data_IF_298333556555
#
_entry.id   IF_298333556555
#
_cell.length_a   1.000
_cell.length_b   1.000
_cell.length_c   1.000
_cell.angle_alpha   90.00
_cell.angle_beta   90.00
_cell.angle_gamma   90.00
#
_symmetry.space_group_name_H-M   'P 1'
#
loop_
_entity.id
_entity.type
_entity.pdbx_description
1 polymer ?
#
# COMPACT_ATOMS: atom_id res chain seq x y z
N UNK A 1 7.50 -19.58 16.62
CA UNK A 1 8.13 -20.37 15.44
C UNK A 1 8.31 -19.27 14.25
N UNK A 2 9.21 -18.54 14.11
CA UNK A 2 9.31 -17.62 12.76
C UNK A 2 9.85 -18.23 11.61
N UNK A 3 9.02 -18.68 10.48
CA UNK A 3 9.38 -18.59 9.38
C UNK A 3 10.77 -18.41 8.73
N UNK A 4 11.70 -19.19 8.52
CA UNK A 4 13.39 -18.75 8.60
C UNK A 4 13.02 -18.17 6.97
N UNK A 5 13.77 -17.29 7.10
CA UNK A 5 14.12 -16.26 6.08
C UNK A 5 14.66 -16.95 4.70
N UNK A 6 13.91 -16.91 3.83
CA UNK A 6 14.31 -17.32 2.18
C UNK A 6 15.90 -16.62 1.76
N UNK A 7 15.90 -15.46 2.33
CA UNK A 7 16.82 -14.98 1.79
C UNK A 7 17.68 -14.41 2.99
N UNK A 8 19.26 -15.13 2.66
CA UNK A 8 20.40 -14.43 3.75
C UNK A 8 20.59 -12.92 3.62
N UNK A 9 21.07 -12.25 4.62
CA UNK A 9 21.77 -11.06 4.56
C UNK A 9 22.53 -11.11 3.85
N UNK A 10 22.65 -10.15 3.15
CA UNK A 10 23.65 -9.41 2.10
C UNK A 10 23.79 -7.73 2.12
N UNK A 11 24.60 -7.62 1.86
CA UNK A 11 25.01 -6.03 1.68
C UNK A 11 25.75 -5.64 -0.13
N UNK A 12 25.20 -4.31 -0.53
CA UNK A 12 25.89 -4.25 -1.69
C UNK A 12 26.35 -2.61 -1.56
N UNK A 13 28.11 -2.51 -2.02
CA UNK A 13 28.30 -1.02 -2.06
C UNK A 13 28.73 -0.93 -3.11
N UNK A 14 28.36 0.23 -3.98
CA UNK A 14 29.34 0.83 -4.44
C UNK A 14 29.79 2.09 -4.45
N UNK A 15 30.62 2.45 -4.87
CA UNK A 15 31.65 3.90 -4.98
C UNK A 15 31.27 4.71 -6.31
N UNK A 16 30.64 5.59 -6.27
CA UNK A 16 30.26 6.83 -7.27
C UNK A 16 31.26 8.11 -7.14
N UNK A 17 31.13 9.13 -8.10
CA UNK A 17 31.74 10.07 -8.18
C UNK A 17 30.97 11.12 -7.92
N UNK A 18 31.11 12.64 -8.88
CA UNK A 18 30.07 13.08 -9.38
C UNK A 18 29.80 12.97 -10.49
N UNK A 19 28.53 12.38 -9.98
CA UNK A 19 27.65 11.51 -11.48
C UNK A 19 26.76 12.80 -12.14
N UNK A 20 26.55 13.82 -11.59
CA UNK A 20 25.84 14.90 -12.35
C UNK A 20 26.78 15.95 -12.64
N UNK A 21 28.18 16.17 -12.75
CA UNK A 21 28.82 16.56 -13.09
C UNK A 21 29.05 18.05 -13.19
N UNK A 22 28.45 18.66 -11.56
CA UNK A 22 28.19 20.08 -11.28
C UNK A 22 30.03 20.26 -10.46
N UNK A 23 30.63 19.44 -10.24
CA UNK A 23 31.99 19.76 -9.54
C UNK A 23 31.71 19.27 -7.62
N UNK A 24 30.69 19.24 -7.32
CA UNK A 24 30.16 18.75 -6.02
C UNK A 24 29.83 17.64 -5.88
N UNK A 25 30.31 16.67 -4.96
CA UNK A 25 30.19 15.37 -4.81
C UNK A 25 28.74 15.30 -3.44
N UNK A 26 27.60 15.05 -3.76
CA UNK A 26 26.78 15.14 -3.06
C UNK A 26 25.91 14.25 -2.62
N UNK A 27 24.87 14.45 -2.39
CA UNK A 27 23.78 13.06 -1.95
C UNK A 27 23.19 12.44 -3.28
N UNK A 28 22.57 13.98 -4.26
CA UNK A 28 22.16 13.23 -5.48
C UNK A 28 23.10 12.62 -6.36
N UNK A 29 24.61 12.80 -6.27
CA UNK A 29 25.13 11.71 -6.69
C UNK A 29 25.47 10.13 -6.00
N UNK A 30 25.16 9.98 -4.75
CA UNK A 30 25.17 9.02 -4.50
C UNK A 30 23.78 8.56 -4.83
N UNK A 31 22.34 9.02 -4.88
CA UNK A 31 21.26 8.85 -5.57
C UNK A 31 21.22 8.13 -6.73
N UNK A 32 22.53 9.21 -7.25
CA UNK A 32 22.10 8.56 -8.85
C UNK A 32 23.01 7.22 -8.94
N UNK A 33 24.59 7.06 -8.41
CA UNK A 33 24.89 6.01 -8.53
C UNK A 33 23.76 4.45 -7.72
N UNK A 34 23.51 5.14 -6.68
CA UNK A 34 22.44 3.98 -6.07
C UNK A 34 21.73 3.45 -6.72
N UNK A 35 20.81 4.28 -7.95
CA UNK A 35 19.32 3.20 -9.04
C UNK A 35 20.22 2.67 -9.85
N UNK A 36 21.25 2.15 -10.09
CA UNK A 36 21.68 1.07 -10.34
C UNK A 36 22.09 -0.11 -10.01
N UNK A 37 21.99 -0.57 -8.41
CA UNK A 37 22.01 -1.21 -7.42
C UNK A 37 20.84 -1.68 -6.81
N UNK A 38 19.60 -0.94 -6.36
CA UNK A 38 18.75 -0.47 -5.82
C UNK A 38 17.92 -1.72 -6.23
N UNK A 39 17.20 -2.35 -5.32
CA UNK A 39 15.93 -3.50 -5.68
C UNK A 39 14.70 -2.50 -6.33
N UNK A 40 13.99 -2.74 -7.25
CA UNK A 40 13.15 -2.40 -8.04
C UNK A 40 12.07 -2.87 -7.91
N UNK A 41 10.81 -2.43 -6.88
CA UNK A 41 9.72 -2.89 -6.67
C UNK A 41 8.45 -2.87 -8.05
N UNK A 42 7.75 -4.37 -7.88
CA UNK A 42 6.86 -4.86 -8.94
C UNK A 42 6.41 -3.39 -9.34
N UNK A 43 6.23 -3.48 -10.92
CA UNK A 43 5.57 -2.31 -11.77
C UNK A 43 6.10 -0.54 -11.25
N UNK A 44 7.05 -0.68 -10.76
CA UNK A 44 7.63 0.81 -10.38
C UNK A 44 8.19 1.43 -11.53
N UNK A 45 8.40 1.22 -12.46
CA UNK A 45 8.59 1.64 -14.56
C UNK A 45 7.27 2.09 -14.52
N UNK A 46 6.70 1.74 -14.09
CA UNK A 46 4.85 2.94 -14.58
C UNK A 46 4.93 4.12 -13.97
N UNK A 47 5.54 4.31 -12.64
CA UNK A 47 4.91 5.02 -11.67
C UNK A 47 4.96 6.30 -12.03
N UNK A 48 5.88 6.91 -13.22
CA UNK A 48 6.16 8.56 -13.50
C UNK A 48 5.02 8.68 -14.72
N UNK A 49 4.07 7.64 -15.28
CA UNK A 49 3.47 7.90 -15.98
C UNK A 49 1.86 7.94 -15.51
N UNK A 50 1.82 7.62 -14.48
CA UNK A 50 0.45 7.70 -13.96
C UNK A 50 -0.08 8.61 -12.91
N UNK A 51 -1.27 8.76 -12.60
CA UNK A 51 -1.73 9.87 -11.44
C UNK A 51 -2.54 9.24 -10.84
N UNK A 52 -2.85 9.10 -9.63
CA UNK A 52 -3.77 8.35 -9.14
C UNK A 52 -5.34 9.58 -8.54
N UNK A 53 -6.36 8.45 -8.56
CA UNK A 53 -7.40 8.91 -7.86
C UNK A 53 -8.20 8.13 -7.33
N UNK A 54 -8.55 8.71 -6.00
CA UNK A 54 -9.25 7.80 -4.68
C UNK A 54 -10.51 7.68 -5.36
N UNK A 55 -11.25 6.84 -5.19
CA UNK A 55 -12.74 6.60 -4.96
C UNK A 55 -13.18 6.37 -3.69
N UNK A 56 -13.91 6.71 -2.98
CA UNK A 56 -13.59 6.65 -1.39
C UNK A 56 -15.42 6.09 -1.14
N UNK A 57 -15.63 4.73 -0.39
CA UNK A 57 -16.78 5.20 0.33
C UNK A 57 -16.47 4.54 1.73
N UNK A 58 -17.36 5.70 2.60
CA UNK A 58 -17.50 6.32 3.62
C UNK A 58 -18.25 5.17 4.61
N UNK A 59 -17.84 4.22 5.52
CA UNK A 59 -19.11 3.64 6.26
C UNK A 59 -19.83 2.47 5.41
N UNK A 60 -21.15 1.89 5.96
CA UNK A 60 -21.72 1.46 4.74
C UNK A 60 -22.69 2.42 3.67
N UNK A 61 -21.97 3.28 3.76
CA UNK A 61 -22.67 4.40 2.43
C UNK A 61 -22.02 4.31 1.14
N UNK A 62 -22.62 3.96 -0.13
CA UNK A 62 -22.11 3.43 -1.48
C UNK A 62 -22.05 5.12 -2.35
N UNK A 63 -21.69 5.84 -1.54
CA UNK A 63 -21.07 6.65 -2.59
C UNK A 63 -20.13 6.85 -4.06
N UNK A 64 -19.50 5.78 -4.17
CA UNK A 64 -18.73 5.53 -5.33
C UNK A 64 -19.32 4.17 -6.00
N UNK A 65 -20.20 3.87 -6.04
CA UNK A 65 -20.61 2.03 -7.02
C UNK A 65 -19.36 2.05 -7.90
N UNK A 66 -18.78 0.62 -7.77
CA UNK A 66 -18.00 0.48 -8.66
C UNK A 66 -17.77 0.90 -10.28
N UNK A 67 -19.38 0.11 -10.95
CA UNK A 67 -19.49 0.91 -12.16
C UNK A 67 -19.71 2.75 -12.65
N UNK A 68 -20.37 3.22 -11.21
CA UNK A 68 -19.99 4.87 -11.79
C UNK A 68 -18.66 4.93 -11.44
N UNK A 69 -17.23 4.56 -10.72
CA UNK A 69 -16.13 4.66 -10.78
C UNK A 69 -15.83 4.80 -12.34
N UNK A 70 -16.20 3.52 -12.52
CA UNK A 70 -15.79 3.68 -14.22
C UNK A 70 -16.22 4.02 -14.99
N UNK A 71 -17.38 4.92 -14.87
CA UNK A 71 -17.99 5.84 -15.87
C UNK A 71 -17.33 7.53 -15.68
N UNK A 72 -16.96 7.72 -14.80
CA UNK A 72 -16.22 8.43 -14.08
C UNK A 72 -15.19 8.34 -14.54
N UNK A 73 -13.83 7.25 -14.11
CA UNK A 73 -12.68 7.08 -14.90
C UNK A 73 -12.65 7.24 -16.44
N UNK A 74 -13.23 6.53 -16.98
CA UNK A 74 -13.57 6.88 -18.82
C UNK A 74 -13.47 8.02 -18.73
N UNK A 75 -14.04 9.27 -18.49
CA UNK A 75 -14.54 10.47 -18.44
C UNK A 75 -13.13 10.87 -17.93
N UNK A 76 -12.58 11.20 -16.96
CA UNK A 76 -11.06 11.50 -17.01
C UNK A 76 -10.24 11.02 -17.83
N UNK A 77 -9.92 10.13 -18.18
CA UNK A 77 -8.83 9.08 -19.37
C UNK A 77 -9.46 10.08 -20.46
N UNK A 78 -10.85 10.39 -20.86
CA UNK A 78 -10.86 11.41 -21.96
C UNK A 78 -10.07 12.56 -22.39
N UNK A 79 -10.81 13.22 -21.11
CA UNK A 79 -9.72 14.96 -20.47
C UNK A 79 -8.19 14.87 -20.50
N UNK A 80 -7.77 13.73 -20.30
CA UNK A 80 -6.33 14.01 -20.03
C UNK A 80 -5.85 12.98 -21.24
N UNK A 81 -6.70 12.86 -22.41
CA UNK A 81 -5.33 12.14 -23.82
C UNK A 81 -5.16 10.95 -23.67
N UNK A 82 -5.73 10.38 -22.60
CA UNK A 82 -5.68 8.79 -22.20
C UNK A 82 -4.05 8.36 -21.68
N UNK A 83 -4.14 9.82 -20.95
CA UNK A 83 -2.65 9.53 -19.65
C UNK A 83 -3.32 8.67 -18.71
N UNK A 84 -2.23 7.85 -18.27
CA UNK A 84 -2.31 6.94 -17.46
C UNK A 84 -2.92 6.78 -15.84
N UNK A 85 -3.73 6.03 -14.97
CA UNK A 85 -4.67 6.59 -14.19
C UNK A 85 -4.45 5.29 -13.36
N UNK A 86 -3.79 5.44 -11.63
CA UNK A 86 -4.29 4.73 -10.94
C UNK A 86 -5.64 4.77 -10.05
N UNK A 87 -6.96 4.16 -9.80
CA UNK A 87 -8.01 4.07 -8.95
C UNK A 87 -7.79 3.26 -7.32
N UNK A 88 -7.30 3.81 -6.30
CA UNK A 88 -7.66 3.15 -4.94
C UNK A 88 -8.88 3.48 -4.96
N UNK A 89 -9.37 2.06 -4.82
CA UNK A 89 -11.23 1.79 -4.41
C UNK A 89 -10.80 1.83 -2.84
N UNK A 90 -10.82 2.58 -1.95
CA UNK A 90 -11.13 3.04 -0.83
C UNK A 90 -12.33 2.74 0.10
N UNK A 91 -12.34 1.63 1.00
CA UNK A 91 -13.67 1.20 1.25
C UNK A 91 -14.47 0.29 0.46
N UNK A 92 -13.53 -0.49 -0.28
CA UNK A 92 -14.10 -1.51 -1.11
C UNK A 92 -14.94 -2.39 -0.46
N UNK A 93 -14.73 -2.86 0.66
CA UNK A 93 -15.42 -4.06 1.94
C UNK A 93 -16.78 -3.48 2.06
N UNK A 94 -17.68 -4.76 2.71
CA UNK A 94 -18.88 -4.43 2.67
C UNK A 94 -19.13 -3.12 3.83
N UNK A 95 -18.39 -3.16 4.95
CA UNK A 95 -19.14 -1.76 6.03
C UNK A 95 -17.99 -0.21 5.30
N UNK A 96 -17.53 -0.81 4.34
CA UNK A 96 -16.76 0.71 3.37
C UNK A 96 -15.66 1.03 4.61
N UNK A 97 -14.74 2.21 4.26
CA UNK A 97 -13.49 3.02 4.77
C UNK A 97 -13.43 2.84 6.30
N UNK A 98 -12.69 1.58 6.70
CA UNK A 98 -12.05 1.18 8.34
C UNK A 98 -13.23 0.72 8.72
N UNK A 99 -14.04 -0.29 8.21
CA UNK A 99 -14.83 -1.10 8.54
C UNK A 99 -14.49 -2.17 7.83
N UNK A 100 -14.89 -3.47 8.36
CA UNK A 100 -14.50 -4.70 8.05
C UNK A 100 -12.55 -5.49 7.28
N UNK A 101 -11.92 -4.63 8.36
CA UNK A 101 -10.73 -4.62 8.34
C UNK A 101 -10.06 -6.37 8.80
N UNK A 102 -9.74 -7.09 7.97
CA UNK A 102 -9.09 -8.53 7.46
C UNK A 102 -10.06 -9.44 6.60
N UNK A 103 -10.93 -8.70 6.54
CA UNK A 103 -11.75 -9.08 4.98
C UNK A 103 -11.81 -8.77 3.93
N UNK A 104 -10.37 -9.17 3.57
CA UNK A 104 -9.64 -8.29 1.99
C UNK A 104 -10.95 -9.21 0.94
N UNK A 105 -11.21 -10.21 1.12
CA UNK A 105 -12.03 -10.92 -0.42
C UNK A 105 -13.54 -10.35 0.00
N UNK A 106 -14.12 -9.88 0.81
CA UNK A 106 -15.46 -9.32 1.19
C UNK A 106 -15.64 -7.96 0.45
N UNK A 107 -15.78 -8.28 -1.04
CA UNK A 107 -16.29 -6.71 -1.53
C UNK A 107 -17.73 -6.54 -1.34
N UNK A 108 -17.46 -5.32 -0.83
CA UNK A 108 -19.20 -4.93 -0.78
C UNK A 108 -20.36 -4.49 -1.98
N UNK A 109 -21.26 -5.48 -1.47
CA UNK A 109 -22.02 -5.68 -2.56
C UNK A 109 -23.42 -4.24 -2.86
N UNK A 110 -23.03 -3.61 -1.96
CA UNK A 110 -23.76 -2.34 -2.31
C UNK A 110 -22.91 -1.40 -2.82
N UNK A 111 -22.09 -1.14 -3.47
CA UNK A 111 -20.94 -0.95 -4.11
C UNK A 111 -20.82 -1.75 -5.97
N UNK A 112 -21.72 -3.40 -5.47
CA UNK A 112 -21.81 -4.26 -6.87
C UNK A 112 -21.28 -5.20 -6.58
N UNK A 113 -20.27 -5.83 -5.93
CA UNK A 113 -20.00 -6.79 -5.83
C UNK A 113 -18.92 -6.97 -6.41
N UNK A 114 -18.37 -8.38 -6.37
CA UNK A 114 -17.23 -8.92 -7.18
C UNK A 114 -17.71 -8.79 -8.42
N UNK A 115 -18.65 -9.23 -8.85
CA UNK A 115 -19.00 -8.67 -10.13
C UNK A 115 -18.54 -7.96 -10.90
N UNK A 116 -19.16 -7.01 -9.72
CA UNK A 116 -18.92 -5.03 -10.89
C UNK A 116 -17.77 -4.55 -10.79
N UNK A 117 -17.26 -5.23 -9.57
CA UNK A 117 -15.29 -4.73 -9.26
C UNK A 117 -14.51 -5.30 -10.31
N UNK A 118 -15.13 -6.68 -10.73
CA UNK A 118 -14.09 -7.10 -12.22
C UNK A 118 -14.17 -6.32 -13.22
N UNK A 119 -15.86 -5.88 -12.95
CA UNK A 119 -15.55 -5.40 -14.66
C UNK A 119 -15.17 -4.05 -14.54
N UNK A 120 -15.31 -3.20 -13.38
CA UNK A 120 -14.41 -1.95 -13.31
C UNK A 120 -12.92 -1.80 -13.82
N UNK A 121 -12.39 -2.87 -13.38
CA UNK A 121 -11.04 -3.33 -13.39
C UNK A 121 -10.54 -4.09 -14.57
N UNK A 122 -11.39 -4.53 -15.03
CA UNK A 122 -11.19 -5.13 -16.75
C UNK A 122 -11.58 -4.10 -18.07
N UNK A 123 -12.77 -3.74 -17.61
CA UNK A 123 -12.72 -2.59 -18.52
C UNK A 123 -12.49 -1.42 -18.76
N UNK A 124 -11.80 -1.11 -17.90
CA UNK A 124 -10.66 0.28 -16.79
C UNK A 124 -9.34 -0.06 -17.78
N UNK A 125 -8.96 -1.50 -17.58
CA UNK A 125 -7.51 -1.57 -18.37
C UNK A 125 -7.37 -0.78 -19.66
N UNK A 126 -9.04 -1.24 -20.49
CA UNK A 126 -8.83 -0.47 -21.66
C UNK A 126 -8.56 1.00 -22.39
N UNK A 127 -8.70 1.56 -21.11
CA UNK A 127 -9.23 2.78 -20.98
C UNK A 127 -7.20 3.35 -20.20
N UNK A 128 -6.20 2.52 -20.06
CA UNK A 128 -4.88 2.87 -19.52
C UNK A 128 -5.20 3.12 -17.75
N UNK A 129 -6.36 2.50 -17.12
CA UNK A 129 -6.63 2.31 -15.69
C UNK A 129 -6.49 1.47 -15.38
N UNK A 130 -6.15 1.72 -13.57
CA UNK A 130 -5.21 0.50 -13.01
C UNK A 130 -5.85 0.85 -11.94
N UNK A 131 -6.57 -0.40 -11.32
CA UNK A 131 -7.16 -0.81 -10.40
C UNK A 131 -6.18 -1.22 -9.08
N UNK A 132 -6.83 -0.61 -7.59
CA UNK A 132 -6.40 -0.99 -6.68
C UNK A 132 -7.31 -0.83 -5.43
N UNK A 133 -6.94 -1.46 -4.24
CA UNK A 133 -7.57 -1.43 -2.69
C UNK A 133 -6.83 -0.66 -2.05
N UNK A 134 -7.57 -0.37 -0.94
CA UNK A 134 -6.85 -0.18 0.44
C UNK A 134 -7.03 -0.92 1.27
N UNK A 135 -6.29 -1.45 1.99
CA UNK A 135 -6.25 -2.39 2.88
C UNK A 135 -5.66 -2.20 4.65
N UNK A 136 -5.94 -2.64 5.70
CA UNK A 136 -5.68 -2.24 6.48
C UNK A 136 -4.76 -4.07 7.33
N UNK A 137 -3.79 -4.11 7.51
CA UNK A 137 -3.36 -5.47 8.20
C UNK A 137 -2.71 -5.14 9.55
N UNK A 138 -3.03 -3.95 10.09
CA UNK A 138 -2.28 -3.71 11.49
C UNK A 138 -3.72 -3.71 12.60
N UNK A 139 -4.79 -3.62 12.15
CA UNK A 139 -6.23 -3.30 13.02
C UNK A 139 -7.14 -3.88 12.71
N UNK A 140 -8.45 -5.24 13.45
CA UNK A 140 -9.33 -5.89 13.04
C UNK A 140 -10.37 -5.69 13.95
N UNK A 141 -11.39 -5.78 13.08
CA UNK A 141 -12.39 -5.77 13.75
C UNK A 141 -13.32 -7.37 13.87
N UNK A 142 -13.99 -7.22 15.02
CA UNK A 142 -14.04 -8.97 15.63
C UNK A 142 -15.14 -9.29 14.66
N UNK A 143 -16.01 -8.97 14.33
CA UNK A 143 -17.23 -8.67 13.38
C UNK A 143 -16.85 -9.32 12.03
N UNK A 144 -15.92 -9.35 11.51
CA UNK A 144 -14.86 -9.64 10.28
C UNK A 144 -15.22 -11.12 10.23
N UNK A 145 -15.61 -11.68 8.98
CA UNK A 145 -15.38 -13.21 8.85
C UNK A 145 -14.39 -14.01 8.97
N UNK A 146 -13.14 -13.47 8.51
CA UNK A 146 -11.63 -14.12 8.32
C UNK A 146 -10.87 -13.22 9.95
N UNK A 147 -11.67 -12.55 10.69
CA UNK A 147 -10.79 -12.40 11.87
C UNK A 147 -10.95 -13.52 12.54
N UNK A 148 -9.63 -14.22 13.02
CA UNK A 148 -9.49 -14.90 14.55
C UNK A 148 -8.63 -14.23 15.38
N UNK A 149 -9.57 -14.31 16.99
CA UNK A 149 -9.36 -13.63 18.00
C UNK A 149 -7.69 -14.35 18.07
N UNK A 150 -7.30 -15.58 18.14
CA UNK A 150 -6.40 -15.82 18.56
C UNK A 150 -4.71 -14.94 17.81
N UNK A 151 -4.94 -14.63 16.41
CA UNK A 151 -4.08 -13.69 15.37
C UNK A 151 -3.96 -12.17 16.33
N UNK A 152 -4.89 -11.56 17.26
CA UNK A 152 -4.76 -10.50 17.79
C UNK A 152 -3.91 -10.45 19.21
N UNK A 153 -3.60 -9.30 19.09
CA UNK A 153 -2.20 -8.65 20.37
C UNK A 153 -3.50 -8.62 21.71
N UNK A 154 -2.79 -9.70 22.58
CA UNK A 154 -3.11 -9.76 24.11
C UNK A 154 -2.18 -8.99 25.09
N UNK A 155 -2.63 -8.20 26.12
CA UNK A 155 -2.00 -7.89 26.95
C UNK A 155 -2.42 -7.97 28.76
N UNK A 156 -2.10 -9.25 29.28
CA UNK A 156 -2.49 -9.58 30.06
C UNK A 156 -4.05 -10.29 29.95
N UNK A 157 -4.09 -10.70 29.08
CA UNK A 157 -5.01 -11.97 29.02
C UNK A 157 -6.27 -11.26 28.16
N UNK A 158 -5.96 -9.64 27.74
CA UNK A 158 -7.40 -8.74 27.59
C UNK A 158 -6.54 -8.76 25.69
N UNK A 159 -7.59 -8.44 24.91
CA UNK A 159 -7.59 -7.60 23.67
C UNK A 159 -6.79 -6.52 23.80
N UNK A 160 -5.84 -5.86 22.99
CA UNK A 160 -5.47 -4.85 23.10
C UNK A 160 -5.96 -3.86 21.95
N UNK A 161 -6.91 -2.73 22.23
CA UNK A 161 -7.57 -2.01 21.39
C UNK A 161 -7.27 -1.31 20.43
N UNK A 162 -7.45 -0.57 19.57
CA UNK A 162 -6.79 -0.11 18.08
C UNK A 162 -7.96 0.40 17.94
N UNK A 163 -7.53 1.53 16.56
CA UNK A 163 -8.42 2.70 16.49
C UNK A 163 -9.37 1.39 15.49
N UNK A 164 -10.71 2.40 15.17
CA UNK A 164 -11.79 2.13 14.46
C UNK A 164 -12.84 2.89 14.26
N UNK A 165 -12.95 3.32 12.88
CA UNK A 165 -13.84 4.49 13.03
C UNK A 165 -15.24 4.53 13.52
N UNK A 166 -15.95 3.06 13.01
CA UNK A 166 -17.49 2.73 13.59
C UNK A 166 -17.13 1.79 14.90
N UNK A 167 -16.51 0.70 14.16
CA UNK A 167 -16.99 -0.39 14.79
C UNK A 167 -15.23 -0.85 15.99
N UNK A 168 -15.42 -1.81 17.05
CA UNK A 168 -14.34 -2.03 18.15
C UNK A 168 -13.50 -2.76 17.15
N UNK A 169 -12.03 -1.77 17.59
CA UNK A 169 -10.97 -2.80 16.61
C UNK A 169 -9.62 -2.92 17.31
N UNK A 170 -9.28 -3.75 17.09
CA UNK A 170 -8.08 -4.72 17.87
C UNK A 170 -6.56 -4.57 17.34
N UNK A 171 -5.38 -4.85 17.63
CA UNK A 171 -4.13 -4.74 17.20
C UNK A 171 -3.66 -6.26 16.86
N UNK A 172 -3.64 -5.68 15.62
CA UNK A 172 -2.97 -7.91 15.44
C UNK A 172 -2.01 -8.16 15.71
N UNK A 173 -1.98 -9.12 15.97
CA UNK A 173 -0.02 -10.12 16.22
C UNK A 173 0.76 -9.94 14.96
N UNK A 174 1.08 -9.15 14.18
CA UNK A 174 1.72 -9.56 12.78
C UNK A 174 2.18 -10.53 12.67
N UNK A 175 3.24 -10.71 13.77
CA UNK A 175 4.56 -12.01 13.73
C UNK A 175 3.66 -13.15 13.73
N UNK A 176 2.17 -13.35 14.90
CA UNK A 176 1.59 -14.27 13.85
C UNK A 176 1.11 -14.62 12.83
N UNK A 177 0.29 -13.69 12.14
CA UNK A 177 -0.01 -13.33 10.93
C UNK A 177 0.61 -14.27 10.23
N UNK A 178 1.84 -13.57 10.24
CA UNK A 178 2.78 -14.06 9.52
C UNK A 178 3.61 -15.45 9.05
N UNK A 179 3.63 -16.02 11.02
CA UNK A 179 4.05 -16.89 11.49
C UNK A 179 2.76 -18.05 10.45
N UNK A 180 1.82 -17.96 10.56
CA UNK A 180 0.97 -19.19 10.39
C UNK A 180 0.67 -18.98 9.18
N UNK A 181 0.79 -18.01 8.38
CA UNK A 181 0.35 -17.14 6.63
C UNK A 181 -0.79 -17.36 6.27
N UNK A 182 -1.51 -16.48 7.59
CA UNK A 182 -2.70 -16.14 7.47
C UNK A 182 -2.66 -14.60 6.80
N UNK A 183 -2.13 -14.08 7.26
CA UNK A 183 -2.19 -13.20 5.84
C UNK A 183 -1.54 -12.97 4.57
N UNK A 184 -1.04 -14.10 4.06
CA UNK A 184 -0.96 -14.56 2.96
C UNK A 184 -2.01 -15.10 2.35
N UNK A 185 -3.25 -16.24 3.41
CA UNK A 185 -4.08 -16.62 2.72
C UNK A 185 -4.99 -15.72 2.41
N UNK A 186 -5.38 -14.74 3.32
CA UNK A 186 -5.92 -13.62 2.86
C UNK A 186 -5.77 -12.99 1.71
N UNK A 187 -4.89 -12.56 1.43
CA UNK A 187 -4.18 -12.13 -0.18
C UNK A 187 -4.89 -12.83 -1.11
N UNK A 188 -4.31 -14.38 -0.97
CA UNK A 188 -4.79 -15.43 -2.13
C UNK A 188 -5.95 -15.60 -2.18
N UNK A 189 -7.05 -15.67 -1.04
CA UNK A 189 -8.30 -15.15 -1.08
C UNK A 189 -8.81 -14.22 -1.95
N UNK A 190 -8.42 -13.60 -1.71
CA UNK A 190 -8.99 -12.32 -2.75
C UNK A 190 -8.40 -12.11 -3.65
N UNK A 191 -7.17 -12.44 -4.51
CA UNK A 191 -6.96 -12.11 -5.62
C UNK A 191 -7.43 -13.64 -6.37
N UNK A 192 -7.68 -14.68 -5.34
CA UNK A 192 -8.28 -15.67 -6.03
C UNK A 192 -10.08 -15.07 -6.66
N UNK A 193 -11.01 -14.17 -6.25
CA UNK A 193 -12.17 -13.31 -6.54
C UNK A 193 -11.80 -12.35 -7.36
N UNK A 194 -10.63 -11.64 -7.50
CA UNK A 194 -10.48 -9.91 -8.01
C UNK A 194 -8.91 -10.12 -9.00
N UNK A 195 -9.12 -10.92 -10.19
CA UNK A 195 -7.41 -12.47 -10.52
C UNK A 195 -6.97 -10.82 -10.98
N UNK A 196 -7.16 -9.60 -11.49
CA UNK A 196 -6.52 -8.56 -12.10
C UNK A 196 -6.85 -7.06 -11.55
N UNK A 197 -6.46 -7.19 -9.83
CA UNK A 197 -6.25 -6.13 -9.30
C UNK A 197 -4.88 -5.71 -9.56
N UNK A 198 -4.52 -4.59 -9.87
CA UNK A 198 -3.04 -4.20 -9.99
C UNK A 198 -2.02 -3.53 -9.00
N UNK A 199 -2.99 -3.43 -7.89
CA UNK A 199 -1.98 -2.71 -6.32
C UNK A 199 -2.74 -2.88 -5.16
N UNK A 200 -2.13 -3.01 -4.11
CA UNK A 200 -2.66 -2.82 -2.73
C UNK A 200 -1.70 -1.72 -2.18
N UNK A 201 -2.88 -0.73 -1.71
CA UNK A 201 -2.32 0.73 -0.72
C UNK A 201 -2.40 -0.20 0.81
N UNK A 202 -1.71 -0.37 1.86
CA UNK A 202 -1.51 -1.08 3.09
C UNK A 202 -1.30 0.30 4.15
N UNK A 203 -2.17 -0.04 5.29
CA UNK A 203 -2.28 1.38 6.00
C UNK A 203 -1.79 1.30 7.18
N UNK A 204 -1.67 1.88 7.58
CA UNK A 204 -0.95 2.11 8.79
C UNK A 204 0.45 0.25 9.13
N UNK A 205 0.58 0.14 8.32
CA UNK A 205 1.29 -0.88 8.41
C UNK A 205 2.94 -0.96 8.82
N UNK A 206 3.63 0.33 8.60
CA UNK A 206 4.99 0.82 9.42
C UNK A 206 4.87 0.52 10.88
N UNK A 207 4.16 0.25 11.14
CA UNK A 207 4.17 0.07 12.97
C UNK A 207 4.31 -1.52 13.67
N UNK A 208 5.45 -1.28 14.57
CA UNK A 208 5.45 -2.80 14.72
C UNK A 208 6.98 -3.49 14.25
N UNK A 209 7.33 -4.75 13.78
CA UNK A 209 8.13 -5.32 13.26
C UNK A 209 8.24 -5.24 11.85
N UNK A 210 9.23 -4.77 11.78
CA UNK A 210 9.56 -4.47 9.78
C UNK A 210 9.78 -5.26 9.21
N UNK A 211 10.27 -6.69 9.92
CA UNK A 211 10.78 -8.01 8.79
C UNK A 211 9.60 -8.62 8.55
N UNK A 212 8.62 -8.32 9.57
CA UNK A 212 6.81 -9.16 8.82
C UNK A 212 6.40 -8.22 7.71
N UNK A 213 6.47 -7.04 7.90
CA UNK A 213 6.14 -6.12 6.96
C UNK A 213 6.62 -6.39 5.66
N UNK A 214 8.29 -6.75 5.57
CA UNK A 214 8.74 -6.59 4.50
C UNK A 214 8.95 -7.83 3.83
N UNK A 215 7.81 -9.05 4.67
CA UNK A 215 8.21 -9.99 4.26
C UNK A 215 6.23 -10.20 3.76
N UNK A 216 5.71 -9.25 3.85
CA UNK A 216 3.89 -9.67 3.56
C UNK A 216 3.87 -8.52 1.92
N UNK A 217 4.81 -7.38 2.06
CA UNK A 217 4.74 -6.28 1.05
C UNK A 217 5.83 -7.43 -0.25
N UNK A 218 7.02 -8.44 0.10
CA UNK A 218 7.53 -9.09 -0.77
C UNK A 218 6.63 -10.16 -1.34
N UNK A 219 5.64 -10.95 -0.31
CA UNK A 219 4.90 -11.45 -1.10
C UNK A 219 3.89 -11.22 -1.97
N UNK A 220 3.54 -10.12 -1.97
CA UNK A 220 2.61 -9.28 -2.75
C UNK A 220 3.50 -8.65 -4.02
N UNK A 221 4.59 -8.44 -4.29
CA UNK A 221 5.31 -8.59 -5.55
C UNK A 221 5.18 -9.37 -5.78
N UNK A 222 6.07 -10.94 -5.61
CA UNK A 222 6.22 -11.96 -6.16
C UNK A 222 4.96 -12.58 -6.32
N UNK A 223 3.74 -12.24 -6.44
CA UNK A 223 2.46 -12.84 -6.83
C UNK A 223 1.99 -11.29 -7.48
N UNK A 224 2.61 -10.46 -8.28
CA UNK A 224 2.54 -9.90 -9.38
C UNK A 224 1.97 -8.50 -9.15
N UNK A 225 1.24 -8.17 -8.00
CA UNK A 225 0.40 -6.95 -7.05
C UNK A 225 1.50 -5.86 -6.47
N UNK A 226 1.74 -4.30 -6.92
CA UNK A 226 2.12 -3.33 -7.14
C UNK A 226 1.75 -2.79 -5.80
N UNK A 227 2.64 -2.38 -4.43
CA UNK A 227 2.25 -1.86 -3.43
C UNK A 227 2.55 -0.58 -3.04
N UNK A 228 1.91 0.61 -2.19
CA UNK A 228 1.78 1.65 -1.64
C UNK A 228 1.89 1.55 0.05
N UNK A 229 2.21 2.35 0.29
CA UNK A 229 2.02 2.42 1.96
C UNK A 229 1.49 4.03 2.35
N UNK A 230 0.92 4.01 3.39
CA UNK A 230 0.76 5.27 4.29
C UNK A 230 2.35 5.70 4.95
N UNK A 231 3.10 5.29 5.47
CA UNK A 231 4.50 6.09 5.43
C UNK A 231 5.56 4.25 5.27
N UNK A 232 6.77 5.12 5.32
CA UNK A 232 8.05 4.65 5.20
C UNK A 232 8.21 3.42 6.37
N UNK A 233 8.94 2.47 5.60
CA UNK A 233 9.43 1.78 6.91
C UNK A 233 10.68 0.40 6.11
N UNK A 234 11.08 -0.50 6.52
CA UNK A 234 12.23 -0.95 6.06
C UNK A 234 11.95 -1.54 4.44
N UNK A 235 10.52 -1.97 4.34
CA UNK A 235 10.56 -2.28 3.08
C UNK A 235 10.27 -1.13 1.76
N UNK A 236 10.29 0.56 2.09
CA UNK A 236 10.64 1.13 0.72
C UNK A 236 11.00 0.91 -0.21
N UNK A 237 12.20 0.18 -0.30
CA UNK A 237 12.68 -0.90 -1.73
C UNK A 237 11.51 -1.84 -2.57
N UNK A 238 10.46 -2.00 -2.09
CA UNK A 238 9.61 -2.66 -2.31
C UNK A 238 8.19 -2.21 -2.27
N UNK A 239 8.01 -1.05 -2.62
CA UNK A 239 6.58 -0.19 -2.77
C UNK A 239 6.77 1.18 -3.78
N UNK A 240 6.30 1.10 -4.55
CA UNK A 240 6.07 2.22 -5.64
C UNK A 240 5.49 3.67 -5.01
N UNK A 241 4.94 3.70 -4.00
CA UNK A 241 4.31 5.41 -3.78
C UNK A 241 3.73 5.06 -2.11
N UNK A 242 4.13 5.85 -1.12
CA UNK A 242 3.96 6.75 -0.35
C UNK A 242 2.89 7.73 0.25
N UNK A 243 2.12 7.26 0.79
CA UNK A 243 0.91 8.20 1.36
C UNK A 243 2.06 9.79 2.18
N UNK A 244 2.75 9.42 3.19
CA UNK A 244 3.66 10.36 4.17
C UNK A 244 5.18 10.07 3.66
N UNK A 245 5.18 11.17 2.59
CA UNK A 245 6.68 10.98 2.25
C UNK A 245 7.34 12.14 3.08
N UNK A 246 6.93 11.96 4.38
CA UNK A 246 7.89 13.01 5.40
C UNK A 246 8.75 12.26 6.46
N UNK A 247 9.55 12.36 7.16
CA UNK A 247 10.43 12.11 8.10
C UNK A 247 9.93 12.64 9.47
N UNK A 248 8.82 11.62 9.59
CA UNK A 248 8.10 11.99 11.03
C UNK A 248 8.74 11.88 12.31
N UNK A 249 10.49 11.07 12.40
CA UNK A 249 10.93 11.14 13.38
C UNK A 249 12.03 12.06 13.53
N UNK A 250 12.38 12.75 12.22
CA UNK A 250 13.86 13.50 12.48
C UNK A 250 13.29 15.42 11.89
N UNK A 251 12.20 15.28 11.53
CA UNK A 251 11.43 16.88 11.47
C UNK A 251 10.35 17.26 12.19
N UNK A 252 10.72 18.02 12.64
CA UNK A 252 9.42 18.86 13.30
C UNK A 252 8.85 19.80 12.19
N UNK A 253 7.71 19.25 11.48
CA UNK A 253 6.93 20.12 10.81
C UNK A 253 6.89 19.48 9.29
N UNK A 254 7.39 18.37 9.09
CA UNK A 254 7.02 18.11 7.69
C UNK A 254 8.08 17.71 7.03
N UNK A 255 9.10 18.13 7.20
CA UNK A 255 10.92 18.04 6.23
C UNK A 255 11.43 16.54 6.08
N UNK A 256 12.28 16.36 5.30
CA UNK A 256 12.49 15.60 5.01
C UNK A 256 14.05 15.33 5.06
N UNK A 257 14.54 14.37 6.13
CA UNK A 257 16.15 13.94 6.22
C UNK A 257 17.00 14.00 4.82
N UNK A 258 17.99 13.73 4.74
CA UNK A 258 18.79 13.88 3.67
C UNK A 258 19.07 12.13 3.59
N UNK A 259 18.56 11.43 4.45
CA UNK A 259 18.50 10.07 4.17
C UNK A 259 17.40 9.70 3.57
N UNK A 260 16.52 10.34 3.39
CA UNK A 260 14.91 10.01 3.42
C UNK A 260 14.84 10.80 1.88
N UNK A 261 15.44 11.69 1.23
CA UNK A 261 15.52 12.63 0.21
C UNK A 261 16.68 11.11 -1.08
N UNK A 262 17.41 10.91 -0.21
CA UNK A 262 18.61 9.79 -0.74
C UNK A 262 17.73 8.40 -1.10
N UNK A 263 17.17 7.84 -0.12
CA UNK A 263 15.71 6.53 -0.14
C UNK A 263 15.03 6.69 -1.07
N UNK A 264 14.38 7.94 -1.11
CA UNK A 264 12.95 8.14 -2.07
C UNK A 264 13.28 9.08 -3.06
N UNK A 265 14.44 9.57 -3.44
CA UNK A 265 14.93 10.35 -4.83
C UNK A 265 13.91 11.49 -5.02
N UNK A 266 13.41 11.72 -4.03
CA UNK A 266 12.14 12.71 -4.05
C UNK A 266 12.28 13.96 -2.88
N UNK A 267 11.60 15.30 -3.46
CA UNK A 267 11.57 16.17 -2.44
C UNK A 267 10.31 16.44 -2.02
N UNK A 268 9.95 16.10 -0.72
CA UNK A 268 8.55 16.68 -0.15
C UNK A 268 7.89 17.60 -0.81
N UNK A 269 6.49 17.95 -0.54
CA UNK A 269 5.77 19.13 -1.50
C UNK A 269 5.96 19.89 0.04
N UNK A 270 7.00 21.19 -0.37
CA UNK A 270 7.06 22.75 0.31
C UNK A 270 5.83 23.11 0.90
N UNK A 271 4.83 23.38 0.51
CA UNK A 271 3.67 23.57 0.70
C UNK A 271 2.56 22.98 1.34
N UNK A 272 2.20 21.34 1.25
CA UNK A 272 1.97 20.67 2.00
C UNK A 272 2.95 19.54 2.35
N UNK A 273 4.18 19.51 3.55
CA UNK A 273 5.15 19.03 3.84
C UNK A 273 4.16 17.40 4.74
N UNK A 274 3.42 17.54 5.40
CA UNK A 274 2.29 16.40 5.87
C UNK A 274 1.78 15.46 4.93
N UNK A 275 1.44 15.90 4.05
CA UNK A 275 0.44 14.97 2.82
C UNK A 275 1.35 15.01 2.00
N UNK A 276 2.45 14.47 1.91
CA UNK A 276 3.10 13.52 0.59
C UNK A 276 2.66 13.03 -0.68
N UNK A 277 1.95 13.92 -1.32
CA UNK A 277 1.33 13.55 -2.37
C UNK A 277 2.02 14.33 -3.65
#
# INVERSE_FOLDING_TARGET
NSKPEKNPPFAKVVIGGDENKDQTITWQDAGITYREIMNRAFGSENTKNEWMYIAMNMSSGTSQPFLRVLDEAKAMSYLTDGFGMKIMNKGYQGGGHDDSHGDYGFVGTQQGGVEDFNTLIDEGLKYGIKNGVHINATEFALDGFETEEENLTKKDGELVGAWGWFDKAFHVNKSAEVANGDLERRFDYFEEKVPNLDFFYVDVYQSGSNFNATEFVRYMNENGASVGTEALGDFNQLINFVHWNTDMYYSTGGGQSEVLKFVTHGVGDLAAPDRGL
#
